data_IF_189797892756
#
_entry.id   IF_189797892756
#
_cell.length_a   1.000
_cell.length_b   1.000
_cell.length_c   1.000
_cell.angle_alpha   90.00
_cell.angle_beta   90.00
_cell.angle_gamma   90.00
#
_symmetry.space_group_name_H-M   'P 1'
#
loop_
_entity.id
_entity.type
_entity.pdbx_description
1 polymer ?
#
# COMPACT_ATOMS: atom_id res chain seq x y z
N UNK A 1 8.16 -32.89 4.17
CA UNK A 1 7.62 -31.99 4.85
C UNK A 1 8.69 -31.38 4.95
N UNK A 2 8.15 -30.19 4.97
CA UNK A 2 9.29 -28.74 5.48
C UNK A 2 9.09 -28.48 6.31
N UNK A 3 10.71 -27.74 7.37
CA UNK A 3 10.50 -27.81 8.58
C UNK A 3 9.65 -26.83 9.09
N UNK A 4 9.08 -26.81 10.29
CA UNK A 4 8.33 -26.10 10.75
C UNK A 4 8.69 -24.71 11.34
N UNK A 5 10.21 -25.19 11.43
CA UNK A 5 11.15 -24.38 12.70
C UNK A 5 12.47 -23.86 11.83
N UNK A 6 12.30 -23.49 10.83
CA UNK A 6 13.46 -23.23 9.68
C UNK A 6 14.63 -21.94 10.69
N UNK A 7 14.23 -21.42 11.33
CA UNK A 7 14.99 -20.50 12.05
C UNK A 7 15.22 -20.32 13.70
N UNK A 8 13.92 -20.79 14.15
CA UNK A 8 13.55 -20.60 15.55
C UNK A 8 14.23 -21.59 16.59
N UNK A 9 14.59 -23.10 15.56
CA UNK A 9 15.05 -24.40 16.47
C UNK A 9 16.31 -23.46 17.06
N UNK A 10 17.07 -22.48 16.63
CA UNK A 10 18.19 -22.21 17.03
C UNK A 10 18.14 -21.49 18.46
N UNK A 11 16.96 -20.99 18.91
CA UNK A 11 16.25 -20.55 19.88
C UNK A 11 15.66 -21.49 20.77
N UNK A 12 15.15 -22.21 21.04
CA UNK A 12 14.50 -23.00 21.43
C UNK A 12 14.97 -24.60 21.75
N UNK A 13 15.63 -24.72 20.95
CA UNK A 13 16.08 -26.51 20.84
C UNK A 13 17.47 -26.54 21.56
N UNK A 14 17.77 -27.77 22.10
CA UNK A 14 18.93 -27.80 23.13
C UNK A 14 19.02 -27.54 24.66
N UNK A 15 19.44 -28.19 25.44
CA UNK A 15 19.77 -27.95 26.37
C UNK A 15 20.26 -26.61 26.66
N UNK A 16 21.57 -26.01 25.95
CA UNK A 16 21.89 -24.46 26.21
C UNK A 16 21.39 -23.32 26.11
N UNK A 17 19.49 -23.96 25.56
CA UNK A 17 18.77 -22.92 24.71
C UNK A 17 17.80 -22.39 26.58
N UNK A 18 17.79 -23.24 27.33
CA UNK A 18 16.97 -23.27 28.50
C UNK A 18 16.86 -21.23 28.89
N UNK A 19 17.95 -20.51 29.05
CA UNK A 19 17.79 -19.17 29.48
C UNK A 19 16.58 -18.63 28.42
N UNK A 20 17.34 -18.97 27.02
CA UNK A 20 16.12 -18.42 25.93
C UNK A 20 14.76 -18.48 26.11
N UNK A 21 14.42 -20.20 26.56
CA UNK A 21 13.28 -20.62 26.81
C UNK A 21 12.74 -20.22 28.08
N UNK A 22 13.58 -19.42 28.92
CA UNK A 22 12.71 -19.13 30.59
C UNK A 22 12.42 -17.55 29.88
N UNK A 23 13.02 -16.94 29.21
CA UNK A 23 12.61 -15.91 28.88
C UNK A 23 11.26 -16.11 27.61
N UNK A 24 11.21 -16.68 26.82
CA UNK A 24 10.12 -16.86 26.44
C UNK A 24 8.88 -17.49 27.46
N UNK A 25 9.05 -18.27 28.22
CA UNK A 25 8.23 -18.51 29.01
C UNK A 25 7.56 -17.55 29.93
N UNK A 26 8.10 -16.32 30.26
CA UNK A 26 7.49 -15.07 30.53
C UNK A 26 6.61 -14.52 29.52
N UNK A 27 6.28 -14.58 28.39
CA UNK A 27 5.82 -14.10 27.48
C UNK A 27 4.42 -14.94 27.11
N UNK A 28 4.52 -16.18 27.97
CA UNK A 28 3.62 -17.25 28.03
C UNK A 28 3.52 -18.21 27.22
N UNK A 29 4.53 -18.69 26.40
CA UNK A 29 5.44 -19.81 25.80
C UNK A 29 5.70 -21.24 26.71
N UNK A 30 4.55 -22.12 26.38
CA UNK A 30 4.95 -23.46 26.86
C UNK A 30 5.85 -24.44 26.50
N UNK A 31 5.59 -25.33 27.26
CA UNK A 31 6.54 -26.87 27.05
C UNK A 31 6.29 -27.34 25.34
N UNK A 32 4.47 -27.57 24.87
CA UNK A 32 4.24 -27.48 23.23
C UNK A 32 4.47 -26.60 22.30
N UNK A 33 4.37 -25.26 22.89
CA UNK A 33 4.61 -23.76 22.51
C UNK A 33 6.01 -23.78 21.55
N UNK A 34 6.97 -24.63 22.36
CA UNK A 34 8.33 -24.52 21.76
C UNK A 34 8.69 -25.73 20.32
N UNK A 35 7.65 -26.16 20.43
CA UNK A 35 7.53 -27.17 19.07
C UNK A 35 6.91 -26.55 17.85
N UNK A 36 6.75 -25.57 17.97
CA UNK A 36 5.63 -24.74 17.10
C UNK A 36 6.32 -23.53 16.62
N UNK A 37 6.24 -23.08 15.12
CA UNK A 37 7.04 -21.94 14.51
C UNK A 37 6.95 -20.92 15.16
N UNK A 38 7.40 -19.78 15.37
CA UNK A 38 7.48 -18.48 15.96
C UNK A 38 7.52 -17.60 14.52
N UNK A 39 5.90 -16.67 15.10
CA UNK A 39 5.94 -15.72 14.12
C UNK A 39 5.73 -14.38 14.36
N UNK A 40 6.64 -13.58 13.88
CA UNK A 40 6.48 -12.32 14.12
C UNK A 40 5.54 -11.90 13.50
N UNK A 41 4.15 -10.90 14.07
CA UNK A 41 3.52 -9.87 13.99
C UNK A 41 4.03 -8.69 14.52
N UNK A 42 4.40 -8.03 13.50
CA UNK A 42 5.00 -6.45 12.84
C UNK A 42 3.88 -5.27 12.72
N UNK A 43 3.87 -4.46 13.59
CA UNK A 43 2.59 -3.63 13.42
C UNK A 43 3.26 -1.85 13.62
N UNK A 44 2.67 -1.37 12.24
CA UNK A 44 3.59 -0.02 12.06
C UNK A 44 2.03 1.23 13.07
N UNK A 45 1.49 0.09 14.52
CA UNK A 45 0.33 0.40 15.21
C UNK A 45 0.53 2.05 15.63
N UNK A 46 -0.17 2.80 16.20
CA UNK A 46 0.10 4.26 16.53
C UNK A 46 -1.55 5.19 16.76
N UNK A 47 -1.38 5.66 17.82
CA UNK A 47 -2.38 6.83 17.90
C UNK A 47 -2.51 8.41 17.76
N UNK A 48 -1.27 8.53 16.40
CA UNK A 48 -1.04 9.69 15.91
C UNK A 48 -1.35 10.29 14.68
N UNK A 49 -2.05 8.96 14.22
CA UNK A 49 -2.54 9.25 12.86
C UNK A 49 -3.62 8.17 12.32
N UNK A 50 -5.34 8.42 12.11
CA UNK A 50 -6.12 8.08 11.79
C UNK A 50 -5.91 6.18 11.05
N UNK A 51 -4.54 6.64 9.99
CA UNK A 51 -4.33 5.42 8.96
C UNK A 51 -4.26 4.16 9.92
N UNK A 52 -3.65 3.82 11.44
CA UNK A 52 -2.75 3.38 11.85
C UNK A 52 -3.52 2.52 13.59
N UNK A 53 -5.01 3.39 13.37
CA UNK A 53 -5.97 2.69 14.72
C UNK A 53 -6.19 2.00 14.59
N UNK A 54 -6.48 1.38 13.86
CA UNK A 54 -7.48 -0.20 13.42
C UNK A 54 -5.77 -1.24 13.65
N UNK A 55 -4.63 -1.37 13.56
CA UNK A 55 -3.91 -2.10 13.29
C UNK A 55 -3.78 -3.20 14.81
N UNK A 56 -3.82 -2.51 16.33
CA UNK A 56 -3.50 -3.08 17.26
C UNK A 56 -4.52 -4.48 17.06
N UNK A 57 -5.81 -4.09 16.64
CA UNK A 57 -7.16 -4.84 16.89
C UNK A 57 -6.82 -6.13 15.72
N UNK A 58 -6.37 -5.51 14.59
CA UNK A 58 -5.68 -6.78 13.21
C UNK A 58 -4.93 -7.53 13.78
N UNK A 59 -3.94 -6.97 14.61
CA UNK A 59 -2.80 -7.71 14.99
C UNK A 59 -3.47 -8.64 15.91
N UNK A 60 -3.92 -8.55 16.83
CA UNK A 60 -4.93 -9.70 17.71
C UNK A 60 -5.42 -10.74 16.62
N UNK A 61 -6.08 -10.32 15.96
CA UNK A 61 -7.28 -11.13 15.29
C UNK A 61 -6.37 -12.11 14.47
N UNK A 62 -4.99 -11.58 13.85
CA UNK A 62 -3.96 -12.75 12.88
C UNK A 62 -3.40 -13.23 13.98
N UNK A 63 -3.07 -13.05 15.01
CA UNK A 63 -2.67 -14.00 16.51
C UNK A 63 -3.54 -14.92 16.51
N UNK A 64 -5.00 -14.71 16.71
CA UNK A 64 -6.09 -16.02 16.67
C UNK A 64 -6.16 -16.70 15.52
N UNK A 65 -5.19 -16.32 14.33
CA UNK A 65 -5.21 -16.74 13.28
C UNK A 65 -3.86 -18.23 13.45
N UNK A 66 -2.91 -17.59 13.75
CA UNK A 66 -1.66 -18.05 13.93
C UNK A 66 -1.60 -19.39 15.17
N UNK A 67 -2.12 -18.84 15.94
CA UNK A 67 -1.86 -19.84 17.05
C UNK A 67 -3.56 -21.24 16.69
N UNK A 68 -4.49 -20.61 15.66
CA UNK A 68 -5.69 -21.94 15.17
C UNK A 68 -4.81 -22.27 13.96
N UNK A 69 -3.92 -22.24 13.12
CA UNK A 69 -3.05 -22.98 12.57
C UNK A 69 -2.07 -23.72 12.94
N UNK A 70 -1.47 -23.67 14.02
CA UNK A 70 -0.46 -24.15 15.09
C UNK A 70 0.88 -23.38 14.95
N UNK A 71 1.10 -22.03 15.10
CA UNK A 71 2.28 -21.27 15.01
C UNK A 71 1.96 -20.37 16.75
N UNK A 72 2.99 -19.72 16.88
CA UNK A 72 3.13 -19.08 17.99
C UNK A 72 3.59 -17.50 17.91
N UNK A 73 2.45 -16.77 17.88
CA UNK A 73 2.62 -15.23 17.77
C UNK A 73 3.30 -14.59 18.25
N UNK A 74 4.27 -13.57 18.46
CA UNK A 74 4.99 -12.86 18.65
C UNK A 74 4.68 -11.25 18.20
N UNK A 75 4.10 -10.34 18.77
CA UNK A 75 3.86 -9.15 18.23
C UNK A 75 5.03 -8.35 18.98
N UNK A 76 5.56 -7.24 18.18
CA UNK A 76 6.07 -6.17 17.97
C UNK A 76 5.79 -5.12 17.42
N UNK A 77 6.59 -3.77 17.48
CA UNK A 77 6.06 -2.28 17.07
C UNK A 77 7.09 -1.78 16.18
N UNK A 78 6.45 -0.84 14.72
CA UNK A 78 7.73 -0.31 13.78
C UNK A 78 7.25 1.13 14.47
N UNK A 79 7.79 2.06 13.88
CA UNK A 79 7.77 3.47 13.41
C UNK A 79 6.60 3.51 12.51
N UNK A 80 5.99 4.46 12.38
CA UNK A 80 5.31 5.29 11.03
C UNK A 80 4.75 6.89 11.25
N UNK A 81 4.88 7.36 9.93
CA UNK A 81 4.76 9.11 9.94
C UNK A 81 3.43 8.83 8.70
N UNK A 82 2.93 10.17 9.20
CA UNK A 82 1.55 10.06 8.60
C UNK A 82 1.95 11.44 8.01
N UNK A 83 1.42 11.30 6.52
CA UNK A 83 2.04 12.03 5.24
C UNK A 83 1.02 13.07 5.09
N UNK A 84 -0.61 12.87 5.66
CA UNK A 84 -1.42 13.90 5.73
C UNK A 84 -1.01 14.97 7.08
N UNK A 85 -0.54 14.69 7.96
CA UNK A 85 -0.19 15.51 9.11
C UNK A 85 1.04 16.24 8.78
N UNK A 86 2.43 15.61 7.83
CA UNK A 86 3.61 16.23 7.86
C UNK A 86 3.68 17.02 6.66
N UNK A 87 2.69 16.96 5.68
CA UNK A 87 2.36 17.55 4.54
C UNK A 87 2.24 18.97 4.55
N UNK A 88 2.94 19.89 4.01
CA UNK A 88 3.03 21.60 3.89
C UNK A 88 4.22 21.96 5.12
N UNK A 89 5.12 21.17 5.93
CA UNK A 89 5.80 21.64 7.13
C UNK A 89 7.03 20.79 6.87
N UNK A 90 8.09 21.26 7.64
CA UNK A 90 9.44 20.54 7.61
C UNK A 90 9.69 18.46 8.12
N UNK A 91 8.27 18.79 8.90
CA UNK A 91 8.02 17.32 9.14
C UNK A 91 8.10 16.01 7.58
N UNK A 92 7.44 16.77 6.76
CA UNK A 92 7.15 15.76 5.60
C UNK A 92 8.52 15.32 4.93
N UNK A 93 9.78 15.79 5.32
CA UNK A 93 11.38 15.23 4.78
C UNK A 93 11.65 13.76 5.57
N UNK A 94 10.80 13.74 6.60
CA UNK A 94 10.75 12.75 7.16
C UNK A 94 9.67 11.14 7.14
N UNK A 95 9.41 11.35 6.14
CA UNK A 95 8.11 10.85 5.25
C UNK A 95 8.86 9.47 4.52
N UNK A 96 9.98 9.56 3.74
CA UNK A 96 10.21 8.53 2.87
C UNK A 96 11.38 8.09 3.65
N UNK A 97 12.07 8.82 4.50
CA UNK A 97 12.87 8.24 5.04
C UNK A 97 12.12 7.12 6.53
N UNK A 98 11.32 7.21 6.90
CA UNK A 98 10.66 6.55 7.78
C UNK A 98 10.22 4.72 7.14
N UNK A 99 10.19 4.80 5.42
CA UNK A 99 10.64 3.45 5.13
C UNK A 99 11.30 2.75 5.15
N UNK A 100 12.50 3.18 4.96
CA UNK A 100 13.92 2.51 5.40
C UNK A 100 14.02 1.85 6.93
N UNK A 101 13.75 2.71 7.73
CA UNK A 101 13.09 2.45 9.50
C UNK A 101 12.55 1.59 9.54
N UNK A 102 11.68 1.58 8.84
CA UNK A 102 10.73 0.66 9.10
C UNK A 102 11.16 -1.11 8.81
N UNK A 103 11.64 -0.69 7.27
CA UNK A 103 12.43 -2.17 6.87
C UNK A 103 13.33 -2.48 7.95
N UNK A 104 14.48 -2.08 8.10
CA UNK A 104 15.47 -2.43 9.07
C UNK A 104 14.77 -2.58 10.16
N UNK A 105 14.17 -1.72 11.03
CA UNK A 105 13.30 -2.01 12.17
C UNK A 105 13.15 -3.65 12.34
N UNK A 106 12.13 -4.19 11.45
CA UNK A 106 11.65 -5.34 11.46
C UNK A 106 12.56 -6.52 10.90
N UNK A 107 13.06 -6.42 9.88
CA UNK A 107 14.31 -7.28 9.33
C UNK A 107 15.30 -7.63 11.03
N UNK A 108 15.68 -5.82 11.78
CA UNK A 108 16.52 -5.88 12.83
C UNK A 108 15.94 -7.41 14.15
N UNK A 109 14.17 -7.30 14.16
CA UNK A 109 13.94 -7.97 15.19
C UNK A 109 13.78 -9.75 14.69
N UNK A 110 12.85 -9.33 13.58
CA UNK A 110 13.16 -10.87 12.38
C UNK A 110 14.53 -11.70 12.63
N UNK A 111 15.39 -10.96 12.53
CA UNK A 111 16.94 -11.68 12.62
C UNK A 111 17.32 -11.82 13.59
N UNK A 112 17.18 -10.86 14.57
CA UNK A 112 17.80 -11.45 15.99
C UNK A 112 16.82 -12.35 16.81
N UNK A 113 15.76 -12.31 16.52
CA UNK A 113 15.03 -13.77 17.53
C UNK A 113 14.74 -14.81 16.41
N UNK A 114 14.68 -14.81 15.96
CA UNK A 114 14.64 -15.75 14.74
C UNK A 114 13.45 -16.59 14.38
N UNK A 115 12.81 -15.95 14.24
CA UNK A 115 11.37 -16.24 13.58
C UNK A 115 10.63 -16.70 12.58
N UNK A 116 10.45 -17.26 12.29
CA UNK A 116 10.40 -18.34 11.10
C UNK A 116 9.66 -17.75 10.08
N UNK A 117 8.31 -16.97 9.77
CA UNK A 117 7.79 -16.10 9.30
C UNK A 117 6.78 -14.95 10.38
N UNK A 118 6.43 -13.98 9.33
CA UNK A 118 5.91 -13.06 9.32
C UNK A 118 4.57 -12.63 9.15
N UNK A 119 3.50 -11.57 10.02
CA UNK A 119 2.54 -10.92 9.38
C UNK A 119 2.78 -9.18 9.65
N UNK A 120 2.74 -8.35 8.94
CA UNK A 120 3.13 -7.33 8.43
C UNK A 120 1.78 -6.43 8.62
N UNK A 121 1.54 -5.00 9.33
CA UNK A 121 0.70 -4.42 9.41
C UNK A 121 0.94 -2.85 9.20
N UNK A 122 0.25 -2.42 7.90
CA UNK A 122 0.35 -0.88 7.74
C UNK A 122 -0.56 -0.34 7.39
N UNK A 123 -0.76 1.07 7.88
CA UNK A 123 -2.02 1.75 7.25
C UNK A 123 -1.41 3.03 6.43
N UNK A 124 -0.52 3.79 6.79
CA UNK A 124 0.26 4.92 6.21
C UNK A 124 1.19 4.90 4.92
N UNK A 125 1.04 5.79 3.76
CA UNK A 125 1.70 5.65 2.62
C UNK A 125 3.51 5.28 3.01
N UNK A 126 4.48 5.58 3.92
CA UNK A 126 5.49 4.65 3.37
C UNK A 126 5.86 3.16 3.96
N UNK A 127 4.60 3.23 5.59
CA UNK A 127 4.70 2.07 6.14
C UNK A 127 4.40 0.71 5.25
N UNK A 128 3.08 0.84 4.89
CA UNK A 128 3.15 -0.35 3.31
C UNK A 128 4.40 -0.53 2.73
N UNK A 129 4.79 0.05 1.69
CA UNK A 129 6.32 -0.03 1.17
C UNK A 129 7.54 -0.82 1.92
N UNK A 130 7.97 -0.11 3.38
CA UNK A 130 8.69 -0.76 4.29
C UNK A 130 8.47 -2.56 4.75
N UNK A 131 7.06 -1.96 5.01
CA UNK A 131 6.68 -3.96 5.37
C UNK A 131 7.04 -4.92 4.31
N UNK A 132 6.59 -4.56 2.87
CA UNK A 132 7.09 -4.96 2.15
C UNK A 132 8.14 -5.56 1.65
N UNK A 133 9.13 -4.30 1.81
CA UNK A 133 11.03 -4.09 1.63
C UNK A 133 11.24 -5.38 2.86
N UNK A 134 11.02 -5.43 3.62
CA UNK A 134 11.28 -5.97 5.00
C UNK A 134 11.10 -7.60 4.24
N UNK A 135 9.58 -8.16 3.93
CA UNK A 135 9.44 -9.09 3.30
C UNK A 135 10.31 -9.96 2.06
N UNK A 136 10.95 -8.31 1.47
CA UNK A 136 11.60 -9.10 0.36
C UNK A 136 12.78 -9.24 0.63
N UNK A 137 13.24 -8.47 1.68
CA UNK A 137 14.84 -8.35 2.50
C UNK A 137 15.05 -9.35 3.20
N UNK A 138 14.18 -10.16 4.11
CA UNK A 138 13.94 -11.44 4.97
C UNK A 138 14.22 -12.48 4.26
N UNK A 139 13.45 -12.30 3.15
CA UNK A 139 12.71 -14.46 2.29
C UNK A 139 12.14 -14.77 3.58
N UNK A 140 11.42 -14.83 4.08
CA UNK A 140 10.55 -16.02 5.19
C UNK A 140 9.40 -15.73 4.28
N UNK A 141 8.48 -16.57 5.06
CA UNK A 141 7.36 -16.79 4.87
C UNK A 141 6.21 -15.42 5.52
N UNK A 142 5.48 -14.66 4.28
CA UNK A 142 5.57 -13.43 4.93
C UNK A 142 4.03 -13.27 4.21
N UNK A 143 3.14 -12.47 5.02
CA UNK A 143 1.62 -11.96 4.81
C UNK A 143 1.78 -10.55 5.15
N UNK A 144 1.53 -9.50 3.64
CA UNK A 144 1.02 -8.64 4.44
C UNK A 144 -0.47 -8.03 4.61
N UNK A 145 -0.41 -7.06 5.64
CA UNK A 145 -2.02 -6.82 5.88
C UNK A 145 -2.31 -5.42 6.18
N UNK A 146 -3.31 -4.69 5.08
CA UNK A 146 -3.45 -3.29 4.83
C UNK A 146 -4.53 -3.13 6.20
N UNK A 147 -4.74 -1.30 7.35
CA UNK A 147 -5.39 -1.23 7.85
C UNK A 147 -6.79 -1.14 7.12
N UNK A 148 -6.85 -0.41 5.74
CA UNK A 148 -8.27 -0.44 5.17
C UNK A 148 -8.32 1.33 5.06
N UNK A 149 -9.16 1.85 4.01
CA UNK A 149 -9.24 3.44 4.00
C UNK A 149 -10.25 3.47 4.81
N UNK A 150 -10.29 5.40 5.18
CA UNK A 150 -11.12 5.81 5.65
C UNK A 150 -12.43 5.89 5.06
N UNK A 151 -13.48 6.13 5.82
CA UNK A 151 -14.78 6.64 5.33
C UNK A 151 -14.87 7.53 4.64
N UNK A 152 -15.22 7.92 3.30
CA UNK A 152 -16.16 9.82 3.17
C UNK A 152 -16.34 10.58 4.49
N UNK A 153 -16.37 11.59 5.00
CA UNK A 153 -16.91 11.98 5.38
C UNK A 153 -18.16 12.96 4.70
N UNK A 154 -19.32 13.72 5.22
CA UNK A 154 -20.31 14.12 4.59
C UNK A 154 -20.42 15.68 4.83
N UNK A 155 -20.61 16.42 4.02
CA UNK A 155 -20.97 17.79 4.40
C UNK A 155 -22.73 18.27 3.43
N UNK A 156 -23.69 17.85 4.45
CA UNK A 156 -24.92 17.82 3.50
C UNK A 156 -25.22 16.59 2.92
N UNK A 157 -25.22 16.64 1.83
CA UNK A 157 -25.52 15.26 0.94
C UNK A 157 -23.73 15.07 0.09
N UNK A 158 -22.99 16.18 0.37
CA UNK A 158 -21.46 15.95 -0.29
C UNK A 158 -20.74 14.77 0.73
N UNK A 159 -20.42 13.87 -0.54
CA UNK A 159 -19.24 13.32 0.55
C UNK A 159 -17.49 14.19 0.24
N UNK A 160 -17.16 14.05 1.23
CA UNK A 160 -15.91 14.50 1.74
C UNK A 160 -14.36 13.61 2.17
N UNK A 161 -13.59 14.29 1.63
CA UNK A 161 -12.46 13.74 2.24
C UNK A 161 -10.99 14.78 2.31
N UNK A 162 -9.73 14.15 2.80
CA UNK A 162 -8.69 14.99 2.77
C UNK A 162 -8.76 16.06 1.67
N UNK A 163 -8.56 15.70 0.42
CA UNK A 163 -8.29 16.63 -0.76
C UNK A 163 -9.31 17.67 -0.73
N UNK A 164 -10.65 17.42 -0.31
CA UNK A 164 -11.70 18.65 -0.18
C UNK A 164 -11.21 19.84 0.86
N UNK A 165 -10.57 19.39 2.00
CA UNK A 165 -9.94 20.43 2.63
C UNK A 165 -8.84 21.13 2.18
N UNK A 166 -8.04 20.99 1.36
CA UNK A 166 -6.68 21.31 0.55
C UNK A 166 -7.19 22.28 -0.24
N UNK A 167 -8.49 21.75 -0.54
CA UNK A 167 -9.33 22.94 -1.72
C UNK A 167 -10.04 24.12 -1.14
N UNK A 168 -10.40 23.90 -0.03
CA UNK A 168 -11.31 24.33 0.70
C UNK A 168 -10.24 25.49 1.33
N UNK A 169 -9.33 25.27 1.61
CA UNK A 169 -7.93 26.12 1.73
C UNK A 169 -7.68 27.57 1.18
N UNK A 170 -7.36 26.92 0.03
CA UNK A 170 -6.88 27.94 -1.25
C UNK A 170 -8.30 28.09 -1.80
N UNK A 171 -9.21 27.60 -1.88
CA UNK A 171 -10.56 28.56 -1.98
C UNK A 171 -11.00 29.55 -0.68
N UNK A 172 -10.70 29.61 0.33
CA UNK A 172 -10.66 30.38 1.57
C UNK A 172 -9.89 31.20 1.31
N UNK A 173 -8.53 31.07 0.83
CA UNK A 173 -7.32 32.41 0.44
C UNK A 173 -7.91 33.27 -0.32
N UNK A 174 -8.42 32.47 -1.48
CA UNK A 174 -9.10 33.70 -2.30
C UNK A 174 -10.66 33.96 -2.17
N UNK A 175 -10.60 33.86 -0.86
CA UNK A 175 -12.10 34.46 -0.76
C UNK A 175 -13.45 33.69 -1.33
N UNK A 176 -13.56 32.73 -1.97
CA UNK A 176 -14.47 32.13 -2.71
C UNK A 176 -15.59 31.35 -2.12
N UNK A 177 -14.77 30.67 -0.71
CA UNK A 177 -15.49 30.32 0.76
C UNK A 177 -15.35 30.97 1.79
N UNK A 178 -16.30 30.90 2.99
CA UNK A 178 -15.75 31.24 4.14
C UNK A 178 -14.85 30.70 5.05
N UNK A 179 -14.58 31.27 6.30
CA UNK A 179 -13.89 30.19 7.33
C UNK A 179 -14.91 29.43 7.64
N UNK A 180 -16.21 29.69 8.20
CA UNK A 180 -16.87 28.92 8.40
C UNK A 180 -17.44 27.07 7.86
N UNK A 181 -17.21 27.50 6.25
CA UNK A 181 -17.64 26.14 5.68
C UNK A 181 -16.00 25.73 5.55
N UNK A 182 -15.23 26.46 5.25
CA UNK A 182 -13.53 25.27 6.13
C UNK A 182 -13.69 24.42 7.19
N UNK A 183 -14.54 24.96 8.18
CA UNK A 183 -14.29 24.56 9.82
C UNK A 183 -15.26 23.46 9.63
N UNK A 184 -16.51 23.27 8.47
CA UNK A 184 -17.34 22.26 8.56
C UNK A 184 -16.79 21.25 7.62
N UNK A 185 -16.12 21.14 6.41
CA UNK A 185 -15.08 20.76 5.62
C UNK A 185 -14.25 19.85 6.37
N UNK A 186 -13.54 20.40 7.70
CA UNK A 186 -12.52 19.79 8.21
C UNK A 186 -13.13 18.82 9.49
N UNK A 187 -14.51 19.34 10.03
CA UNK A 187 -14.64 18.62 10.89
C UNK A 187 -15.49 17.29 10.26
N UNK A 188 -15.84 16.68 9.10
CA UNK A 188 -16.23 15.99 8.32
C UNK A 188 -15.12 14.94 7.73
N UNK A 189 -14.07 15.63 7.25
CA UNK A 189 -13.24 15.10 6.13
C UNK A 189 -12.65 13.23 6.75
N UNK A 190 -12.25 13.24 8.04
CA UNK A 190 -11.79 12.26 8.86
C UNK A 190 -12.93 11.62 9.75
N UNK A 191 -13.87 10.63 9.30
CA UNK A 191 -14.83 10.66 10.36
C UNK A 191 -14.66 9.52 11.41
N UNK A 192 -13.55 8.36 11.40
CA UNK A 192 -12.83 7.61 12.08
C UNK A 192 -11.54 7.18 11.40
N UNK A 193 -11.29 5.97 11.74
CA UNK A 193 -9.67 5.05 11.98
C UNK A 193 -9.81 4.92 9.98
N UNK A 194 -9.10 4.76 9.81
CA UNK A 194 -8.56 4.29 7.61
C UNK A 194 -7.43 5.12 7.34
N UNK A 195 -6.88 4.36 6.62
CA UNK A 195 -5.99 5.37 6.01
C UNK A 195 -6.62 6.52 4.46
N UNK A 196 -6.52 7.40 3.70
CA UNK A 196 -6.90 8.21 2.98
C UNK A 196 -7.68 7.66 1.66
N UNK A 197 -8.77 7.76 1.71
CA UNK A 197 -9.96 7.25 1.02
C UNK A 197 -9.84 7.56 -0.60
N UNK A 198 -9.38 8.06 -0.95
CA UNK A 198 -8.81 7.96 -2.92
C UNK A 198 -7.62 7.16 -3.30
N UNK A 199 -7.47 7.06 -4.30
CA UNK A 199 -6.65 6.15 -5.12
C UNK A 199 -5.06 6.98 -4.64
N UNK A 200 -4.93 7.61 -3.56
CA UNK A 200 -3.30 7.75 -2.83
C UNK A 200 -2.58 6.75 -2.78
N UNK A 201 -1.44 6.86 -2.10
CA UNK A 201 -0.35 6.24 -1.52
C UNK A 201 -0.37 4.70 -1.49
N UNK A 202 -1.34 4.58 -0.25
CA UNK A 202 -1.85 3.68 0.42
C UNK A 202 -2.65 3.06 0.09
N UNK A 203 -3.37 3.47 -0.38
CA UNK A 203 -4.48 2.74 -1.04
C UNK A 203 -3.51 1.73 -2.47
N UNK A 204 -2.75 2.85 -3.44
CA UNK A 204 -2.46 2.23 -4.25
C UNK A 204 -1.66 0.86 -4.23
N UNK A 205 -0.64 1.52 -2.83
CA UNK A 205 0.24 0.35 -2.50
C UNK A 205 -0.45 -1.18 -1.48
N UNK A 206 -2.03 -0.56 -1.67
CA UNK A 206 -2.46 -2.22 -0.88
C UNK A 206 -3.14 -2.90 -2.08
N UNK A 207 -3.40 -2.22 -3.34
CA UNK A 207 -3.71 -2.76 -4.20
C UNK A 207 -2.78 -3.63 -5.30
N UNK A 208 -1.41 -3.13 -4.76
CA UNK A 208 -0.08 -3.69 -5.53
C UNK A 208 0.26 -4.73 -4.56
N UNK A 209 0.33 -4.50 -3.31
CA UNK A 209 0.36 -6.22 -2.31
C UNK A 209 -0.53 -7.34 -2.52
N UNK A 210 -1.92 -6.66 -3.24
CA UNK A 210 -2.69 -8.12 -3.50
C UNK A 210 -2.23 -8.08 -4.83
N UNK A 211 -2.22 -7.22 -5.88
CA UNK A 211 -1.48 -8.10 -7.08
C UNK A 211 -0.04 -8.73 -7.76
N UNK A 212 0.72 -8.25 -6.42
CA UNK A 212 1.74 -9.65 -6.22
C UNK A 212 1.45 -10.44 -5.87
N UNK A 213 0.32 -10.54 -4.86
CA UNK A 213 0.30 -11.68 -4.28
C UNK A 213 0.58 -11.85 -2.78
N UNK A 214 1.23 -10.35 -2.08
CA UNK A 214 1.72 -10.74 -0.80
C UNK A 214 0.37 -10.30 -0.02
N UNK A 215 -0.65 -10.11 -0.50
CA UNK A 215 -2.20 -9.73 0.79
C UNK A 215 -3.62 -10.48 0.03
N UNK A 216 -4.20 -11.50 0.88
CA UNK A 216 -5.19 -11.59 0.55
C UNK A 216 -6.02 -11.69 -0.22
N UNK A 217 -6.54 -11.95 -1.51
CA UNK A 217 -7.08 -11.83 -2.54
C UNK A 217 -8.21 -10.74 -1.91
N UNK A 218 -9.17 -9.92 -2.43
CA UNK A 218 -10.27 -8.71 -1.59
C UNK A 218 -9.70 -8.52 -0.74
N UNK A 219 -8.66 -8.55 -0.14
CA UNK A 219 -8.54 -7.57 1.13
C UNK A 219 -8.07 -6.26 1.09
N UNK A 220 -7.43 -5.72 -0.12
CA UNK A 220 -7.46 -4.07 -0.47
C UNK A 220 -8.15 -3.43 0.08
N UNK A 221 -9.51 -3.31 -0.73
CA UNK A 221 -10.27 -2.51 -1.16
C UNK A 221 -11.29 -2.17 0.88
N UNK A 222 -11.76 -3.33 0.85
CA UNK A 222 -12.60 -3.18 2.30
C UNK A 222 -12.15 -1.58 3.30
N UNK A 223 -12.72 -1.18 3.94
CA UNK A 223 -12.80 0.14 4.24
C UNK A 223 -12.27 -0.63 6.31
N UNK A 224 -11.36 0.60 6.84
CA UNK A 224 -11.24 0.21 8.50
C UNK A 224 -12.02 0.17 9.27
N UNK A 225 -13.00 0.64 9.34
CA UNK A 225 -13.84 0.15 10.12
C UNK A 225 -15.00 -1.41 9.72
N UNK A 226 -14.49 -1.90 8.52
CA UNK A 226 -15.58 -3.05 8.23
C UNK A 226 -15.08 -4.11 9.34
N UNK A 227 -15.51 -5.10 9.50
CA UNK A 227 -15.54 -6.10 10.29
C UNK A 227 -14.90 -7.36 9.00
N UNK A 228 -15.05 -7.08 7.93
CA UNK A 228 -13.98 -8.07 6.78
C UNK A 228 -12.66 -7.98 7.49
N UNK A 229 -12.17 -6.60 7.50
CA UNK A 229 -10.92 -7.15 8.30
C UNK A 229 -10.44 -7.86 9.03
N UNK A 230 -10.89 -8.16 10.56
CA UNK A 230 -10.40 -8.73 11.58
C UNK A 230 -10.59 -10.46 10.40
N UNK A 231 -11.69 -10.87 9.89
CA UNK A 231 -11.40 -11.69 9.29
C UNK A 231 -9.90 -12.52 8.23
N UNK A 232 -9.73 -11.05 7.41
CA UNK A 232 -8.76 -10.68 6.74
C UNK A 232 -7.25 -11.01 7.72
N UNK A 233 -7.46 -10.29 9.05
CA UNK A 233 -6.52 -10.15 9.69
C UNK A 233 -5.63 -12.15 10.08
N UNK A 234 -7.28 -12.46 10.55
CA UNK A 234 -7.03 -13.75 11.28
C UNK A 234 -6.20 -14.83 10.07
N UNK A 235 -7.21 -14.72 9.04
CA UNK A 235 -7.08 -15.82 7.68
C UNK A 235 -5.16 -15.51 6.91
N UNK A 236 -4.86 -14.21 7.39
CA UNK A 236 -3.59 -13.91 7.36
C UNK A 236 -2.57 -14.82 8.25
N UNK A 237 -3.03 -14.86 9.42
CA UNK A 237 -2.43 -15.25 10.67
C UNK A 237 -2.14 -16.53 10.34
N UNK A 238 -3.57 -17.81 9.67
CA UNK A 238 -3.64 -19.07 9.34
C UNK A 238 -2.57 -19.20 7.86
N UNK A 239 -2.97 -18.19 6.95
CA UNK A 239 -2.04 -18.21 5.86
C UNK A 239 -0.42 -17.86 5.98
N UNK A 240 0.28 -17.51 6.92
CA UNK A 240 1.64 -17.38 7.16
C UNK A 240 2.30 -18.73 7.40
N UNK A 241 1.36 -19.44 8.47
CA UNK A 241 1.82 -20.92 8.83
C UNK A 241 2.19 -21.82 7.77
N UNK A 242 0.80 -21.87 7.25
CA UNK A 242 0.56 -22.75 5.83
C UNK A 242 1.36 -22.40 4.98
N UNK A 243 2.43 -21.51 4.62
CA UNK A 243 3.43 -20.75 4.00
C UNK A 243 4.49 -21.82 4.18
N UNK A 244 5.15 -21.55 5.56
CA UNK A 244 6.19 -22.05 6.19
C UNK A 244 5.72 -23.52 5.94
N UNK A 245 4.49 -24.11 5.99
CA UNK A 245 4.24 -26.13 5.61
C UNK A 245 4.82 -25.94 4.28
N UNK A 246 4.20 -25.46 3.61
CA UNK A 246 5.05 -25.48 2.41
C UNK A 246 5.81 -25.37 1.56
N UNK A 247 7.10 -24.39 2.29
CA UNK A 247 8.28 -23.75 2.50
C UNK A 247 8.15 -22.76 1.00
N UNK A 248 7.73 -21.85 0.98
CA UNK A 248 6.83 -20.86 0.50
C UNK A 248 7.25 -19.34 1.05
N UNK A 249 8.28 -19.02 0.76
CA UNK A 249 8.79 -17.07 1.18
C UNK A 249 8.46 -16.20 0.09
N UNK A 250 8.91 -14.94 1.00
CA UNK A 250 8.52 -13.76 0.04
C UNK A 250 8.98 -14.00 -1.40
N UNK A 251 10.13 -14.03 -1.43
CA UNK A 251 10.59 -14.26 -2.99
C UNK A 251 10.19 -15.03 -3.63
N UNK A 252 9.54 -16.50 -3.55
CA UNK A 252 8.83 -17.23 -4.29
C UNK A 252 7.50 -16.68 -5.03
N UNK A 253 7.37 -15.37 -4.30
CA UNK A 253 6.18 -14.53 -4.59
C UNK A 253 6.36 -13.48 -5.34
N UNK A 254 7.10 -12.59 -5.13
CA UNK A 254 7.76 -11.63 -5.71
C UNK A 254 8.75 -11.32 -6.58
N UNK A 255 7.92 -12.21 -7.41
CA UNK A 255 8.97 -12.73 -8.40
C UNK A 255 8.60 -11.31 -9.60
N UNK A 256 9.47 -11.24 -10.76
CA UNK A 256 9.66 -10.02 -11.97
C UNK A 256 7.87 -10.79 -12.52
N UNK A 257 7.48 -11.07 -12.64
CA UNK A 257 6.25 -11.50 -13.50
C UNK A 257 4.85 -11.03 -12.33
N UNK A 258 5.71 -11.19 -11.22
CA UNK A 258 4.28 -10.31 -10.10
C UNK A 258 4.76 -8.86 -9.94
N UNK A 259 5.88 -8.41 -9.93
CA UNK A 259 6.11 -6.75 -10.42
C UNK A 259 5.22 -6.18 -11.42
N UNK A 260 5.27 -7.23 -12.64
CA UNK A 260 4.40 -6.43 -13.77
C UNK A 260 3.14 -6.48 -13.55
N UNK A 261 2.56 -7.65 -12.75
CA UNK A 261 0.98 -7.42 -12.05
C UNK A 261 0.95 -6.15 -11.28
N UNK A 262 1.54 -6.02 -10.59
CA UNK A 262 1.67 -4.75 -9.60
C UNK A 262 1.20 -3.37 -11.01
N UNK A 263 2.21 -3.45 -11.81
CA UNK A 263 2.00 -2.30 -12.53
C UNK A 263 1.24 -2.19 -13.31
N UNK A 264 0.80 -3.71 -13.84
CA UNK A 264 -0.07 -3.57 -14.95
C UNK A 264 -1.31 -2.73 -13.79
N UNK A 265 -2.10 -3.15 -12.61
CA UNK A 265 -2.72 -3.07 -11.78
C UNK A 265 -2.92 -1.52 -11.28
N UNK A 266 -1.66 -0.70 -11.13
CA UNK A 266 -1.23 0.50 -10.86
C UNK A 266 -2.08 1.23 -12.38
N UNK A 267 -1.26 0.71 -13.22
CA UNK A 267 -1.53 1.77 -15.00
C UNK A 267 -3.21 1.60 -14.56
N UNK A 268 -3.93 0.62 -14.58
CA UNK A 268 -5.49 0.31 -14.75
C UNK A 268 -6.42 1.17 -13.97
N UNK A 269 -5.68 1.29 -12.26
CA UNK A 269 -6.38 2.24 -11.06
C UNK A 269 -5.92 3.66 -11.20
N UNK A 270 -4.97 4.34 -12.21
CA UNK A 270 -4.55 5.30 -12.17
C UNK A 270 -4.07 5.69 -10.82
N UNK A 271 -2.89 4.74 -10.29
CA UNK A 271 -2.41 4.87 -8.68
C UNK A 271 -1.71 5.81 -8.44
N UNK A 272 -1.39 5.96 -7.36
CA UNK A 272 0.02 7.34 -7.17
C UNK A 272 1.82 7.27 -7.57
N UNK A 273 1.82 8.41 -8.17
CA UNK A 273 3.10 8.28 -8.52
C UNK A 273 4.66 7.87 -7.96
N UNK A 274 4.43 7.85 -6.46
CA UNK A 274 5.29 7.13 -5.25
C UNK A 274 5.07 5.90 -5.42
N UNK A 275 4.20 4.57 -6.36
CA UNK A 275 4.31 3.26 -6.69
C UNK A 275 5.26 2.78 -7.04
N UNK A 276 5.81 3.95 -8.11
CA UNK A 276 7.23 3.83 -9.00
C UNK A 276 7.88 3.35 -8.08
N UNK A 277 8.31 4.66 -7.29
CA UNK A 277 9.55 4.89 -6.57
C UNK A 277 9.36 3.35 -5.30
N UNK A 278 8.50 3.15 -4.66
CA UNK A 278 8.14 2.43 -3.89
C UNK A 278 8.36 0.89 -4.91
N UNK A 279 8.10 0.59 -5.87
CA UNK A 279 8.32 -0.82 -6.33
C UNK A 279 9.54 -1.07 -6.84
N UNK A 280 10.48 -0.30 -7.54
CA UNK A 280 11.52 -0.09 -7.57
C UNK A 280 12.23 -0.62 -6.30
N UNK A 281 12.10 -0.01 -5.50
CA UNK A 281 12.84 -0.35 -3.82
C UNK A 281 12.29 -2.00 -3.59
N UNK A 282 11.18 -2.16 -3.65
CA UNK A 282 10.52 -3.44 -3.29
C UNK A 282 11.77 -4.74 -4.49
N UNK A 283 11.39 -4.26 -5.33
CA UNK A 283 11.69 -4.95 -6.56
C UNK A 283 13.52 -5.03 -5.98
N UNK A 284 14.68 -3.87 -5.44
CA UNK A 284 15.89 -3.95 -5.40
C UNK A 284 16.31 -5.11 -3.90
N UNK A 285 14.89 -5.05 -3.06
CA UNK A 285 15.37 -6.01 -2.11
C UNK A 285 14.60 -7.08 -2.20
N UNK A 286 14.42 -7.34 -3.27
CA UNK A 286 13.72 -8.83 -3.95
C UNK A 286 14.70 -9.68 -4.83
N UNK A 287 16.26 -9.04 -4.95
CA UNK A 287 16.74 -9.21 -5.86
C UNK A 287 16.04 -9.20 -7.64
N UNK A 288 14.92 -8.82 -8.10
CA UNK A 288 14.67 -8.73 -9.42
C UNK A 288 14.87 -7.38 -9.77
N UNK A 289 15.68 -7.53 -11.37
CA UNK A 289 15.77 -6.26 -12.06
C UNK A 289 14.69 -5.89 -12.63
N UNK A 290 14.28 -4.29 -12.21
CA UNK A 290 13.03 -3.71 -12.47
C UNK A 290 13.62 -2.07 -12.86
N UNK A 291 13.04 -2.06 -13.88
CA UNK A 291 13.72 -0.70 -14.19
C UNK A 291 12.27 0.50 -14.39
N UNK A 292 12.73 1.44 -14.56
CA UNK A 292 11.68 2.77 -15.12
C UNK A 292 11.38 1.96 -16.30
N UNK A 293 12.02 1.99 -17.50
CA UNK A 293 11.37 1.54 -18.77
C UNK A 293 10.21 0.46 -18.61
N UNK A 294 9.63 -0.46 -17.57
CA UNK A 294 9.56 -1.31 -17.37
C UNK A 294 7.71 -0.57 -17.36
N UNK A 295 7.24 0.28 -16.64
CA UNK A 295 6.54 1.35 -16.92
C UNK A 295 5.69 1.72 -17.59
N UNK A 296 6.72 2.51 -18.65
CA UNK A 296 6.70 2.50 -19.67
C UNK A 296 6.31 1.88 -20.89
N UNK A 297 6.51 0.69 -20.94
CA UNK A 297 6.08 -0.46 -21.17
C UNK A 297 5.09 -1.49 -21.24
N UNK A 298 4.77 -0.99 -19.62
CA UNK A 298 3.59 -2.05 -19.36
C UNK A 298 2.44 -0.99 -19.54
N UNK A 299 2.54 0.79 -19.25
CA UNK A 299 1.32 1.51 -19.32
C UNK A 299 1.10 2.03 -20.54
N UNK A 300 1.76 1.82 -21.36
CA UNK A 300 1.61 1.88 -22.91
C UNK A 300 0.68 0.96 -23.66
N UNK A 301 0.24 -0.10 -22.83
CA UNK A 301 -0.32 -1.16 -23.50
C UNK A 301 -1.93 -1.58 -22.03
N UNK A 302 -1.71 -1.14 -21.34
CA UNK A 302 -2.51 -0.97 -20.00
C UNK A 302 -3.46 0.06 -20.00
N UNK A 303 -4.97 -0.04 -20.33
CA UNK A 303 -5.60 1.25 -20.41
C UNK A 303 -6.12 1.70 -18.67
N UNK A 304 -6.51 2.95 -18.53
CA UNK A 304 -7.39 2.88 -17.07
C UNK A 304 -8.67 3.05 -17.65
N UNK A 305 -8.96 2.50 -16.23
CA UNK A 305 -10.12 1.50 -15.70
C UNK A 305 -10.91 2.24 -14.96
N UNK A 306 -9.92 2.77 -13.56
CA UNK A 306 -10.39 3.51 -12.48
C UNK A 306 -10.76 5.48 -12.49
N UNK A 307 -12.03 4.98 -12.24
CA UNK A 307 -12.39 6.49 -12.50
C UNK A 307 -12.54 7.27 -10.64
N UNK A 308 -11.19 7.79 -10.10
CA UNK A 308 -10.52 7.83 -8.72
C UNK A 308 -10.33 8.97 -8.45
N UNK A 309 -10.61 9.50 -7.21
CA UNK A 309 -9.75 10.85 -7.03
C UNK A 309 -8.14 10.42 -6.83
N UNK A 310 -7.28 11.37 -7.04
CA UNK A 310 -7.63 12.85 -7.13
C UNK A 310 -8.35 13.25 -8.24
N UNK A 311 -7.91 12.59 -9.40
CA UNK A 311 -8.79 13.43 -10.76
C UNK A 311 -10.19 12.52 -11.26
N UNK A 312 -10.32 11.74 -10.82
CA UNK A 312 -11.93 10.58 -11.43
C UNK A 312 -12.55 11.27 -10.08
N UNK A 313 -13.69 10.61 -9.67
CA UNK A 313 -15.03 10.72 -8.87
C UNK A 313 -14.99 10.08 -7.81
N UNK A 314 -14.38 8.61 -7.63
CA UNK A 314 -14.70 7.66 -6.55
C UNK A 314 -14.05 7.67 -5.64
N UNK A 315 -13.99 7.13 -4.66
CA UNK A 315 -12.76 6.32 -3.85
C UNK A 315 -12.97 4.79 -3.25
N UNK A 316 -11.80 4.57 -2.31
CA UNK A 316 -11.59 2.87 -2.48
C UNK A 316 -12.66 2.45 -1.78
N UNK A 317 -13.67 3.12 -1.12
CA UNK A 317 -15.02 2.52 -0.48
C UNK A 317 -15.77 1.65 -1.57
N UNK A 318 -15.72 2.63 -2.98
CA UNK A 318 -16.84 2.92 -3.90
C UNK A 318 -16.07 1.48 -4.63
N UNK A 319 -14.56 1.25 -4.81
CA UNK A 319 -14.05 0.02 -5.36
C UNK A 319 -14.79 -1.32 -4.44
N UNK A 320 -14.34 -1.26 -3.47
CA UNK A 320 -15.45 -2.27 -2.39
C UNK A 320 -17.04 -1.99 -2.72
N UNK A 321 -17.83 -1.62 -2.94
CA UNK A 321 -18.66 -1.98 -3.20
C UNK A 321 -19.06 -2.56 -4.47
N UNK A 322 -18.11 -2.87 -5.61
CA UNK A 322 -18.01 -3.70 -7.03
C UNK A 322 -17.36 -4.85 -6.92
N UNK A 323 -17.07 -4.75 -5.87
CA UNK A 323 -16.41 -6.54 -5.64
C UNK A 323 -14.24 -6.08 -5.52
N UNK A 324 -14.29 -5.03 -5.29
CA UNK A 324 -13.08 -4.58 -5.09
C UNK A 324 -11.53 -4.62 -6.50
N UNK A 325 -10.21 -4.85 -6.03
CA UNK A 325 -9.21 -5.42 -7.00
C UNK A 325 -9.52 -6.72 -7.60
N UNK A 326 -10.31 -7.64 -7.09
CA UNK A 326 -10.20 -8.77 -7.55
C UNK A 326 -10.84 -8.39 -9.12
N UNK A 327 -11.38 -7.21 -9.53
CA UNK A 327 -12.68 -7.05 -10.76
C UNK A 327 -11.65 -6.29 -11.12
N UNK A 328 -10.81 -6.06 -11.36
CA UNK A 328 -9.55 -4.98 -12.14
C UNK A 328 -8.73 -6.50 -12.08
N UNK A 329 -8.20 -7.01 -11.53
CA UNK A 329 -7.47 -8.16 -11.57
C UNK A 329 -8.17 -9.11 -12.86
N UNK A 330 -9.39 -9.29 -12.52
CA UNK A 330 -9.93 -10.43 -13.42
C UNK A 330 -9.75 -9.87 -14.91
N UNK A 331 -10.62 -8.76 -15.17
CA UNK A 331 -10.46 -8.05 -16.42
C UNK A 331 -8.98 -7.60 -16.75
N UNK A 332 -8.64 -7.39 -16.48
CA UNK A 332 -7.18 -8.17 -16.86
C UNK A 332 -6.40 -9.06 -17.02
N UNK A 333 -6.96 -10.11 -16.46
CA UNK A 333 -6.40 -11.29 -16.99
C UNK A 333 -6.85 -11.88 -17.87
N UNK A 334 -8.29 -11.40 -18.43
CA UNK A 334 -9.36 -12.17 -18.94
C UNK A 334 -8.64 -11.44 -20.61
N UNK A 335 -7.92 -10.21 -20.75
CA UNK A 335 -7.74 -9.57 -21.67
C UNK A 335 -6.34 -9.68 -22.10
N UNK A 336 -5.78 -10.89 -20.90
CA UNK A 336 -4.29 -11.23 -21.65
C UNK A 336 -3.53 -10.63 -21.33
N UNK A 337 -3.64 -9.40 -20.30
CA UNK A 337 -2.38 -8.21 -19.40
C UNK A 337 -2.08 -8.44 -18.09
N UNK A 338 -2.53 -9.47 -17.12
CA UNK A 338 -2.34 -10.02 -16.30
C UNK A 338 -1.53 -11.66 -16.33
N UNK A 339 -0.64 -11.63 -15.11
CA UNK A 339 0.13 -12.96 -15.65
C UNK A 339 -0.32 -13.71 -14.27
N UNK A 340 -1.88 -14.65 -14.63
CA UNK A 340 -2.17 -15.39 -13.96
C UNK A 340 -1.54 -16.90 -12.80
N UNK A 341 -0.28 -16.87 -13.25
CA UNK A 341 0.53 -18.11 -12.60
C UNK A 341 1.20 -17.54 -11.59
N UNK A 342 1.62 -16.36 -11.57
CA UNK A 342 2.01 -15.65 -9.98
C UNK A 342 1.52 -16.78 -8.84
N UNK A 343 2.70 -17.13 -8.08
CA UNK A 343 2.14 -17.79 -6.91
C UNK A 343 1.84 -16.46 -5.53
N UNK A 344 0.84 -16.68 -4.72
CA UNK A 344 0.27 -15.98 -3.48
C UNK A 344 0.34 -16.03 -2.60
N UNK A 345 0.18 -15.71 -1.41
CA UNK A 345 -0.16 -15.91 0.00
C UNK A 345 -1.12 -16.89 0.07
N UNK A 346 -1.76 -17.36 -0.45
CA UNK A 346 -2.43 -18.64 -0.24
C UNK A 346 -1.94 -20.19 -0.32
N UNK A 347 -0.89 -20.12 -1.06
CA UNK A 347 -0.31 -20.90 -1.80
C UNK A 347 -0.71 -21.51 -3.00
N UNK A 348 -2.08 -21.03 -3.73
CA UNK A 348 -2.78 -20.73 -5.40
C UNK A 348 -1.99 -19.59 -5.80
N UNK A 349 -2.01 -19.41 -7.23
CA UNK A 349 -1.85 -18.43 -8.15
C UNK A 349 -3.13 -17.87 -7.85
N UNK A 350 -2.67 -16.59 -8.59
CA UNK A 350 -3.30 -15.56 -8.79
C UNK A 350 -4.92 -15.64 -9.77
N UNK A 351 -4.89 -16.64 -11.00
CA UNK A 351 -5.72 -17.52 -12.05
C UNK A 351 -6.69 -17.73 -10.87
N UNK A 352 -6.29 -18.91 -10.15
CA UNK A 352 -6.54 -20.23 -8.89
C UNK A 352 -7.58 -19.31 -8.03
N UNK A 353 -7.32 -17.97 -7.97
CA UNK A 353 -7.73 -17.53 -6.82
C UNK A 353 -8.87 -16.48 -7.43
N UNK A 354 -8.76 -16.22 -8.12
CA UNK A 354 -9.71 -15.07 -9.05
C UNK A 354 -10.86 -15.89 -9.45
N UNK A 355 -10.31 -17.42 -10.13
CA UNK A 355 -11.65 -18.25 -10.45
C UNK A 355 -12.47 -18.69 -8.89
N UNK A 356 -11.81 -18.87 -8.31
CA UNK A 356 -12.38 -19.30 -6.43
C UNK A 356 -13.24 -18.39 -6.05
N UNK A 357 -12.71 -16.85 -6.07
CA UNK A 357 -13.59 -15.74 -5.98
C UNK A 357 -14.78 -15.30 -6.81
N UNK A 358 -14.37 -15.66 -7.84
CA UNK A 358 -15.60 -15.39 -8.77
C UNK A 358 -15.92 -13.95 -8.88
N UNK A 359 -15.06 -12.77 -9.15
CA UNK A 359 -15.20 -11.53 -9.25
C UNK A 359 -16.69 -10.94 -10.21
N UNK A 360 -17.31 -10.00 -9.99
CA UNK A 360 -18.33 -9.72 -10.99
C UNK A 360 -17.34 -8.59 -12.08
N UNK A 361 -18.58 -8.82 -13.17
CA UNK A 361 -17.46 -7.58 -14.25
C UNK A 361 -17.28 -6.18 -13.55
N UNK A 362 -16.68 -5.55 -14.02
CA UNK A 362 -16.67 -3.62 -14.45
C UNK A 362 -18.14 -3.43 -14.36
N UNK A 363 -18.17 -2.62 -13.53
CA UNK A 363 -19.70 -2.07 -13.22
C UNK A 363 -19.97 -0.81 -14.29
N UNK A 364 -19.06 -0.88 -14.93
CA UNK A 364 -19.53 0.83 -16.08
C UNK A 364 -19.08 2.08 -15.19
N UNK A 365 -18.94 2.32 -14.46
CA UNK A 365 -18.83 3.34 -13.49
C UNK A 365 -17.59 3.82 -12.72
N UNK A 366 -17.49 3.18 -11.90
CA UNK A 366 -16.57 2.75 -10.96
C UNK A 366 -15.13 2.42 -11.45
N UNK A 367 -15.10 1.36 -12.15
CA UNK A 367 -14.60 0.40 -12.56
C UNK A 367 -15.06 0.25 -14.17
N UNK A 368 -14.52 0.78 -15.26
CA UNK A 368 -14.91 0.18 -16.66
C UNK A 368 -14.21 -1.00 -17.09
N UNK A 369 -15.07 -1.36 -18.17
CA UNK A 369 -14.24 -2.47 -18.90
C UNK A 369 -13.27 -1.90 -19.70
N UNK A 370 -12.41 -2.91 -19.82
CA UNK A 370 -10.71 -2.84 -20.61
C UNK A 370 -11.20 -2.65 -22.11
N UNK A 371 -12.11 -3.47 -22.59
CA UNK A 371 -12.65 -2.29 -24.22
C UNK A 371 -13.37 -1.21 -24.61
N UNK A 372 -13.61 -0.51 -23.12
CA UNK A 372 -14.20 0.09 -23.11
C UNK A 372 -13.65 1.45 -21.85
N UNK A 373 -12.20 1.99 -22.13
CA UNK A 373 -11.82 2.41 -20.94
C UNK A 373 -12.03 3.98 -21.03
N UNK A 374 -11.46 4.56 -19.25
CA UNK A 374 -11.40 5.64 -19.58
C UNK A 374 -10.36 6.22 -20.13
N UNK A 375 -9.17 5.54 -20.68
CA UNK A 375 -8.14 6.02 -21.40
C UNK A 375 -7.37 4.61 -22.30
N UNK A 376 -6.83 5.02 -22.91
CA UNK A 376 -6.45 4.03 -23.62
C UNK A 376 -4.69 3.37 -23.12
N UNK A 377 -4.33 4.62 -22.91
CA UNK A 377 -2.93 4.66 -21.69
C UNK A 377 -3.14 4.38 -20.48
N UNK A 378 -2.26 3.87 -19.55
CA UNK A 378 -2.15 3.79 -18.13
C UNK A 378 -2.11 4.85 -17.18
N UNK A 379 -2.70 5.10 -16.12
CA UNK A 379 -3.24 6.56 -15.26
C UNK A 379 -1.42 7.30 -15.23
N UNK A 380 -0.09 6.69 -15.27
CA UNK A 380 0.92 7.07 -15.57
C UNK A 380 1.87 7.24 -16.54
N UNK A 381 2.89 7.82 -16.53
CA UNK A 381 3.35 7.91 -17.67
C UNK A 381 4.69 8.16 -17.63
N UNK A 382 5.68 7.44 -18.05
CA UNK A 382 7.28 8.11 -17.87
C UNK A 382 7.76 8.93 -19.14
N UNK A 383 7.96 10.24 -18.82
CA UNK A 383 9.13 10.96 -19.18
C UNK A 383 10.51 10.98 -19.74
N UNK A 384 10.74 11.53 -20.66
CA UNK A 384 12.45 11.93 -20.83
C UNK A 384 12.96 13.10 -21.57
N UNK A 385 13.84 13.63 -21.42
CA UNK A 385 14.05 14.79 -21.97
C UNK A 385 15.03 15.64 -21.79
N UNK A 386 15.71 17.10 -22.23
CA UNK A 386 16.79 17.60 -21.70
C UNK A 386 16.60 18.32 -20.34
N UNK A 387 15.31 18.29 -19.62
CA UNK A 387 15.44 18.79 -18.32
C UNK A 387 15.31 17.62 -17.71
N UNK A 388 14.83 16.30 -18.23
CA UNK A 388 15.10 15.13 -17.61
C UNK A 388 15.30 13.61 -17.78
N UNK A 389 16.84 14.08 -18.33
CA UNK A 389 17.31 12.47 -19.33
C UNK A 389 17.39 11.54 -18.04
N UNK A 390 17.32 10.92 -17.20
CA UNK A 390 17.64 9.83 -16.51
C UNK A 390 15.84 9.35 -16.57
N UNK A 391 15.26 10.13 -16.80
CA UNK A 391 13.51 10.02 -16.67
C UNK A 391 12.73 10.78 -15.16
N UNK A 392 11.58 11.10 -15.87
CA UNK A 392 10.56 11.35 -14.61
C UNK A 392 9.13 10.45 -14.69
N UNK A 393 8.18 11.00 -13.99
CA UNK A 393 7.29 10.37 -13.64
C UNK A 393 6.26 11.50 -13.63
N UNK A 394 5.45 11.25 -14.74
CA UNK A 394 3.84 11.68 -14.47
C UNK A 394 2.37 11.34 -14.35
N UNK A 395 1.68 12.09 -13.31
CA UNK A 395 0.04 11.21 -13.26
C UNK A 395 -0.52 11.55 -14.23
N UNK A 396 -0.24 10.92 -15.20
CA UNK A 396 -1.08 11.08 -16.95
C UNK A 396 -3.39 11.22 -16.51
N UNK A 397 -3.76 10.12 -15.57
CA UNK A 397 -5.16 10.03 -15.39
C UNK A 397 -5.21 11.60 -14.67
N UNK A 398 -6.56 11.52 -15.72
CA UNK A 398 -7.27 13.24 -15.68
C UNK A 398 -6.69 14.62 -15.98
N UNK A 399 -5.77 14.17 -16.94
CA UNK A 399 -4.69 15.46 -17.26
C UNK A 399 -5.48 15.27 -18.92
N UNK A 400 -5.63 16.71 -19.21
CA UNK A 400 -6.58 16.79 -20.30
C UNK A 400 -5.77 17.28 -21.28
N UNK A 401 -4.71 17.63 -21.20
CA UNK A 401 -3.54 18.12 -22.07
C UNK A 401 -2.33 17.11 -22.34
N UNK A 402 -1.84 16.64 -23.41
CA UNK A 402 -0.86 16.16 -23.73
C UNK A 402 0.39 16.78 -24.49
N UNK A 403 0.16 17.81 -24.65
CA UNK A 403 1.30 19.30 -24.53
C UNK A 403 0.95 20.28 -24.39
N UNK A 404 2.18 20.80 -22.99
CA UNK A 404 2.01 21.85 -22.25
C UNK A 404 2.95 22.69 -23.23
N UNK A 405 3.54 24.11 -23.34
CA UNK A 405 4.54 25.14 -23.41
C UNK A 405 3.82 26.45 -22.40
N UNK A 406 5.55 26.78 -21.66
CA UNK A 406 5.29 27.98 -20.77
C UNK A 406 6.56 28.26 -20.86
N UNK A 407 6.55 29.72 -20.01
CA UNK A 407 7.93 30.12 -19.65
C UNK A 407 8.35 29.15 -18.06
N UNK A 408 9.45 29.06 -18.18
CA UNK A 408 9.59 28.32 -16.38
C UNK A 408 10.02 28.78 -15.28
N UNK A 409 8.95 29.18 -14.24
CA UNK A 409 9.26 29.69 -12.83
C UNK A 409 9.66 28.88 -12.03
N UNK A 410 11.09 28.90 -11.75
CA UNK A 410 12.48 27.95 -11.00
C UNK A 410 12.12 28.79 -9.37
N UNK A 411 11.66 27.85 -8.45
CA UNK A 411 11.94 27.82 -6.82
C UNK A 411 13.11 26.83 -6.24
N UNK A 412 13.84 27.12 -5.35
CA UNK A 412 14.42 26.54 -4.00
C UNK A 412 13.95 25.86 -3.43
N UNK A 413 12.62 26.09 -3.46
CA UNK A 413 12.28 25.34 -2.22
C UNK A 413 10.39 25.56 -2.54
N UNK A 414 9.47 24.49 -2.04
CA UNK A 414 8.43 24.56 -2.06
C UNK A 414 7.23 25.62 -1.91
N UNK A 415 7.97 26.29 -0.20
CA UNK A 415 7.88 27.52 0.37
C UNK A 415 7.85 29.15 -0.42
N UNK A 416 8.89 28.97 -1.20
CA UNK A 416 9.22 30.28 -1.97
C UNK A 416 8.19 29.96 -3.16
N UNK A 417 7.96 28.57 -4.17
CA UNK A 417 6.26 28.64 -4.81
C UNK A 417 5.06 28.93 -4.30
N UNK A 418 4.73 28.64 -2.84
CA UNK A 418 3.38 28.96 -2.14
C UNK A 418 3.64 30.10 -2.16
N UNK A 419 4.55 30.80 -1.46
CA UNK A 419 4.18 32.89 -1.78
C UNK A 419 4.24 33.19 -2.74
N UNK A 420 5.16 32.93 -3.83
CA UNK A 420 4.48 33.39 -5.26
C UNK A 420 3.24 32.93 -5.78
N UNK A 421 2.60 32.07 -5.38
CA UNK A 421 1.36 31.60 -5.61
C UNK A 421 0.38 32.71 -4.88
N UNK A 422 0.52 33.17 -3.88
CA UNK A 422 -0.59 33.68 -2.75
C UNK A 422 0.02 35.19 -3.44
N UNK A 423 1.54 35.47 -3.83
CA UNK A 423 1.68 37.17 -3.92
C UNK A 423 1.18 36.96 -6.15
N UNK A 424 0.33 36.38 -6.13
CA UNK A 424 0.08 36.17 -7.72
C UNK A 424 1.82 36.64 -8.85
N UNK A 425 2.46 36.22 -8.40
CA UNK A 425 3.73 35.89 -9.40
C UNK A 425 3.86 35.37 -10.38
N UNK A 426 3.28 34.10 -9.51
CA UNK A 426 2.58 33.08 -11.24
C UNK A 426 1.59 33.05 -11.58
N UNK A 427 1.61 32.92 -12.62
CA UNK A 427 0.57 33.43 -13.72
C UNK A 427 0.28 32.70 -14.95
N UNK A 428 -0.70 32.22 -14.78
CA UNK A 428 -1.72 31.35 -16.18
C UNK A 428 -1.03 31.06 -17.31
N UNK A 429 -0.37 30.16 -17.61
CA UNK A 429 0.68 29.46 -18.58
C UNK A 429 2.34 29.32 -17.85
N UNK A 430 2.57 29.60 -16.65
CA UNK A 430 3.51 29.64 -16.22
C UNK A 430 3.94 27.99 -16.08
N UNK A 431 5.39 27.52 -16.13
CA UNK A 431 5.60 26.34 -15.89
C UNK A 431 6.43 26.32 -14.67
N UNK A 432 5.70 25.87 -13.43
CA UNK A 432 6.36 26.23 -11.82
C UNK A 432 7.34 24.64 -11.61
N UNK A 433 8.60 24.98 -11.38
CA UNK A 433 9.88 24.23 -11.39
C UNK A 433 9.86 24.32 -9.92
N UNK A 434 10.04 23.10 -9.24
CA UNK A 434 10.82 23.77 -7.46
C UNK A 434 11.69 22.43 -7.48
N UNK A 435 12.97 23.02 -6.98
CA UNK A 435 14.17 22.12 -7.16
C UNK A 435 14.30 22.02 -5.29
N UNK A 436 15.16 21.25 -4.99
CA UNK A 436 15.59 20.36 -3.45
C UNK A 436 14.68 20.48 -2.95
N UNK A 437 13.42 19.57 -3.21
CA UNK A 437 12.28 18.86 -2.06
C UNK A 437 12.43 17.39 -2.33
#
# INVERSE_FOLDING_TARGET
MADMKPRSHVVTDGLERAPARGMLRAVGMDDDDFSKPQIGVASSWNEITPCNLSLDRLAQAAKEGVHAAGGFPLQFGTISVSDGISMGHEGMHFSLVSREIIADSVETVMNAEMLDGMVTFAGCDKSLPGMMMAAARLDVASVFVYAGSIMPGKVGDRDVTIIDAFEAVGACARGLITREEVDEIERAICPGEGACGGMYTANTMASIGEAIGLSLPGSAAPPAVDRRRDTYARRSGEAVVNLIRQGITARDIMTREAFENAITVLMALGGSTNAVLHLLAMAHEADVDLELEDFHRIGSRVPLLGDLKPFGRYVMNDVDRVGGVPVVMKALLDAGLLNGDCLTVTGATVAENLAELAPSDPDGKILVAVDSPLDTHGGITVLSGSLCPEGAVVKSAGVPVDVFEGSARVFEREQAAMQALEDGTIQAGDVVVIRYE
#
